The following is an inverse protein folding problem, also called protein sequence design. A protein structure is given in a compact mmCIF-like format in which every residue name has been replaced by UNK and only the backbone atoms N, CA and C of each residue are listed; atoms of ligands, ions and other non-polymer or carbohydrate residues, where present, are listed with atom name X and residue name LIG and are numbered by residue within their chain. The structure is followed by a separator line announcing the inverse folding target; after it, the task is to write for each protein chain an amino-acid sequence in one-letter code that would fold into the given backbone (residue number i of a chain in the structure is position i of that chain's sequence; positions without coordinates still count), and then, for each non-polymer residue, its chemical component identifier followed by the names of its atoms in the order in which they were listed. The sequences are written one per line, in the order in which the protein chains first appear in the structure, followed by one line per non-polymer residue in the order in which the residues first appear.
data_IF_092261225738
#
_entry.id   IF_092261225738
#
_cell.length_a   1.000
_cell.length_b   1.000
_cell.length_c   1.000
_cell.angle_alpha   90.00
_cell.angle_beta   90.00
_cell.angle_gamma   90.00
#
_symmetry.space_group_name_H-M   'P 1'
#
loop_
_entity.id
_entity.type
_entity.pdbx_description
1 polymer ?
#
# COMPACT_ATOMS: atom_id res chain seq x y z
N UNK A 1 70.27 3.88 16.06
CA UNK A 1 69.90 5.33 15.17
C UNK A 1 69.07 5.52 14.11
N UNK A 2 68.16 6.18 14.65
CA UNK A 2 67.45 7.25 13.68
C UNK A 2 66.08 5.96 12.86
N UNK A 3 64.98 6.77 12.29
CA UNK A 3 64.12 7.56 12.75
C UNK A 3 62.83 7.23 12.58
N UNK A 4 61.76 8.10 13.65
CA UNK A 4 60.51 8.27 13.30
C UNK A 4 59.62 9.15 11.93
N UNK A 5 58.68 8.70 11.85
CA UNK A 5 57.93 9.78 11.18
C UNK A 5 56.34 9.11 11.31
N UNK A 6 55.13 9.88 12.15
CA UNK A 6 54.07 10.05 12.21
C UNK A 6 53.58 10.30 11.12
N UNK A 7 52.27 10.51 10.81
CA UNK A 7 51.31 11.00 10.02
C UNK A 7 49.89 11.74 11.42
N UNK A 8 50.15 13.01 12.11
CA UNK A 8 48.91 13.65 12.55
C UNK A 8 48.49 14.30 11.41
N UNK A 9 46.81 13.76 11.64
CA UNK A 9 45.69 14.47 10.80
C UNK A 9 44.84 15.38 11.77
N UNK A 10 44.67 16.50 12.15
CA UNK A 10 43.88 17.10 13.30
C UNK A 10 42.59 17.53 12.22
N UNK A 11 41.34 16.61 12.74
CA UNK A 11 39.68 16.87 11.74
C UNK A 11 39.27 17.96 12.63
N UNK A 12 39.33 18.98 11.86
CA UNK A 12 38.79 20.41 12.33
C UNK A 12 36.87 20.33 12.19
N UNK A 13 36.00 19.81 13.12
CA UNK A 13 34.04 19.89 12.93
C UNK A 13 34.15 21.57 13.01
N UNK A 14 33.54 21.86 11.96
CA UNK A 14 33.06 22.99 11.86
C UNK A 14 31.29 22.67 12.00
N UNK A 15 30.83 23.17 13.24
CA UNK A 15 29.37 23.01 13.36
C UNK A 15 28.89 24.24 12.96
N UNK A 16 27.80 24.31 11.81
CA UNK A 16 27.25 25.39 11.37
C UNK A 16 25.18 25.07 11.69
N UNK A 17 25.25 25.53 12.92
CA UNK A 17 23.99 25.78 13.26
C UNK A 17 22.89 26.96 12.75
N UNK A 18 22.07 27.09 12.12
CA UNK A 18 20.69 27.83 11.70
C UNK A 18 19.49 27.53 11.44
N UNK A 19 18.90 27.61 12.52
CA UNK A 19 17.62 27.35 13.05
C UNK A 19 16.78 28.79 12.23
N UNK A 20 15.73 28.27 10.87
CA UNK A 20 14.68 29.62 10.85
C UNK A 20 13.56 28.84 10.94
N UNK A 21 12.44 29.26 11.61
CA UNK A 21 10.93 28.92 11.77
C UNK A 21 10.65 29.79 10.64
N UNK A 22 9.00 29.01 9.47
CA UNK A 22 8.03 29.78 9.15
C UNK A 22 7.08 29.04 9.05
N UNK A 23 6.33 29.29 10.02
CA UNK A 23 4.58 29.04 10.26
C UNK A 23 4.16 29.90 9.48
N UNK A 24 3.11 29.25 8.86
CA UNK A 24 1.60 29.29 7.61
C UNK A 24 0.57 29.23 8.36
N UNK A 25 -0.40 29.80 8.75
CA UNK A 25 -1.50 29.86 9.53
C UNK A 25 -2.79 29.78 8.54
N UNK A 26 -3.73 28.91 9.75
CA UNK A 26 -4.86 28.09 9.23
C UNK A 26 -5.69 29.43 8.84
N UNK A 27 -6.62 29.45 7.96
CA UNK A 27 -8.43 30.32 8.24
C UNK A 27 -8.83 30.31 6.56
N UNK A 28 -10.09 30.21 6.38
CA UNK A 28 -11.43 30.05 6.99
C UNK A 28 -12.27 28.87 6.73
N UNK A 29 -13.69 28.55 8.50
CA UNK A 29 -14.63 27.80 7.42
C UNK A 29 -16.20 28.50 6.50
N UNK A 30 -17.02 27.59 6.91
CA UNK A 30 -18.50 27.93 6.31
C UNK A 30 -18.73 28.03 5.05
N UNK A 31 -20.02 27.21 4.37
CA UNK A 31 -20.91 26.83 5.53
C UNK A 31 -22.19 27.50 4.46
N UNK A 32 -23.14 26.52 3.66
CA UNK A 32 -23.91 26.79 2.52
C UNK A 32 -24.94 25.28 2.95
N UNK A 33 -25.86 25.61 3.54
CA UNK A 33 -27.33 24.67 3.71
C UNK A 33 -27.98 24.46 2.09
N UNK A 34 -29.00 23.10 2.47
CA UNK A 34 -30.19 22.89 2.01
C UNK A 34 -30.77 24.24 0.69
N UNK A 35 -30.84 23.87 -0.67
CA UNK A 35 -32.34 23.75 -1.22
C UNK A 35 -32.93 22.85 -1.33
N UNK A 36 -34.08 22.44 -0.26
CA UNK A 36 -35.26 21.58 -0.60
C UNK A 36 -35.88 22.73 -1.34
N UNK A 37 -36.99 22.50 -2.20
CA UNK A 37 -38.02 22.86 -2.83
C UNK A 37 -38.68 22.15 -3.26
N UNK A 38 -40.20 21.71 -2.74
CA UNK A 38 -41.46 21.06 -2.93
C UNK A 38 -41.77 20.93 -4.03
N UNK A 39 -42.91 20.00 -4.51
CA UNK A 39 -43.94 19.13 -4.76
C UNK A 39 -44.82 19.98 -5.40
N UNK A 40 -45.76 20.20 -6.76
CA UNK A 40 -47.05 19.70 -6.89
C UNK A 40 -47.23 19.18 -8.58
N UNK A 41 -48.57 18.97 -9.26
CA UNK A 41 -49.54 17.65 -8.56
C UNK A 41 -49.75 17.21 -10.02
N UNK A 42 -50.18 15.99 -9.66
CA UNK A 42 -51.33 15.13 -10.45
C UNK A 42 -51.43 15.73 -12.00
N UNK A 43 -51.76 14.79 -12.95
CA UNK A 43 -52.83 14.37 -13.98
C UNK A 43 -53.24 13.31 -13.54
N UNK A 44 -54.64 12.54 -14.00
CA UNK A 44 -55.31 11.37 -14.39
C UNK A 44 -55.80 11.07 -15.11
N UNK A 45 -56.13 10.52 -15.87
CA UNK A 45 -57.34 9.74 -16.50
C UNK A 45 -56.92 8.48 -16.97
N UNK A 46 -57.52 7.18 -17.10
CA UNK A 46 -58.28 6.43 -16.55
C UNK A 46 -58.22 4.96 -17.07
N UNK A 47 -58.93 4.05 -16.34
CA UNK A 47 -59.10 2.42 -16.17
C UNK A 47 -60.34 1.98 -16.75
N UNK A 48 -60.90 1.18 -17.60
CA UNK A 48 -60.18 0.02 -17.86
C UNK A 48 -61.23 -0.88 -18.58
N UNK A 49 -61.49 -2.26 -19.08
CA UNK A 49 -60.85 -3.45 -18.30
C UNK A 49 -60.67 -5.03 -19.13
N UNK A 50 -59.95 -6.20 -18.31
CA UNK A 50 -59.83 -7.12 -18.94
C UNK A 50 -59.15 -7.59 -19.81
N UNK A 51 -57.72 -8.86 -20.10
CA UNK A 51 -58.22 -9.93 -19.75
C UNK A 51 -57.89 -11.04 -19.77
N UNK A 52 -57.24 -12.02 -18.77
CA UNK A 52 -56.30 -12.89 -18.33
C UNK A 52 -55.42 -13.40 -19.80
N UNK A 53 -54.38 -13.41 -19.95
CA UNK A 53 -53.67 -15.34 -20.09
C UNK A 53 -52.28 -14.66 -19.67
N UNK A 54 -51.77 -15.84 -18.98
CA UNK A 54 -50.44 -16.19 -18.26
C UNK A 54 -49.38 -16.67 -19.54
N UNK A 55 -48.15 -16.69 -19.74
CA UNK A 55 -47.36 -17.65 -19.68
C UNK A 55 -46.23 -17.31 -18.92
N UNK A 56 -45.62 -18.07 -17.78
CA UNK A 56 -44.48 -18.58 -16.90
C UNK A 56 -43.23 -18.29 -18.20
N UNK A 57 -42.01 -17.68 -17.85
CA UNK A 57 -41.32 -17.66 -18.28
C UNK A 57 -40.98 -18.87 -17.44
N UNK A 58 -40.29 -19.88 -17.95
CA UNK A 58 -39.49 -20.88 -17.78
C UNK A 58 -37.96 -20.75 -17.41
N UNK A 59 -37.88 -20.71 -16.22
CA UNK A 59 -36.04 -20.60 -15.32
C UNK A 59 -35.44 -21.99 -16.56
N UNK A 60 -34.71 -21.40 -17.01
CA UNK A 60 -33.91 -22.14 -17.78
C UNK A 60 -32.63 -22.16 -17.44
N UNK A 61 -32.89 -23.31 -15.72
CA UNK A 61 -31.37 -23.55 -15.42
C UNK A 61 -30.29 -24.02 -16.36
N UNK A 62 -29.50 -22.55 -16.98
CA UNK A 62 -28.15 -23.04 -17.75
C UNK A 62 -27.07 -23.63 -16.51
N UNK A 63 -27.17 -25.53 -16.72
CA UNK A 63 -26.52 -26.13 -15.64
C UNK A 63 -24.95 -25.60 -15.37
N UNK A 64 -24.71 -25.17 -14.28
CA UNK A 64 -22.99 -24.72 -14.21
C UNK A 64 -22.29 -26.24 -14.66
N UNK A 65 -22.15 -26.04 -16.27
CA UNK A 65 -20.70 -26.78 -16.13
C UNK A 65 -19.53 -25.70 -16.53
N UNK A 66 -19.31 -24.82 -15.55
CA UNK A 66 -17.88 -24.48 -15.30
C UNK A 66 -17.27 -25.31 -15.01
N UNK A 67 -16.37 -26.09 -15.70
CA UNK A 67 -15.32 -26.82 -15.52
C UNK A 67 -14.02 -26.33 -14.38
N UNK A 68 -13.89 -26.76 -13.20
CA UNK A 68 -12.40 -26.18 -12.69
C UNK A 68 -11.79 -26.41 -12.72
N UNK A 69 -11.19 -25.77 -13.89
CA UNK A 69 -9.69 -25.83 -14.52
C UNK A 69 -9.05 -25.43 -13.01
N UNK A 70 -7.62 -25.99 -12.46
CA UNK A 70 -7.31 -25.70 -11.39
C UNK A 70 -6.78 -24.20 -12.37
N UNK A 71 -6.80 -23.32 -11.59
CA UNK A 71 -6.32 -22.00 -11.46
C UNK A 71 -4.86 -21.88 -10.95
N UNK A 72 -4.37 -22.50 -12.09
CA UNK A 72 -3.00 -22.68 -11.98
C UNK A 72 -2.13 -21.75 -12.56
N UNK A 73 -3.05 -20.54 -13.45
CA UNK A 73 -2.61 -19.58 -13.68
C UNK A 73 -2.38 -18.51 -12.23
N UNK A 74 -1.26 -18.78 -11.96
CA UNK A 74 -0.80 -17.86 -10.18
C UNK A 74 -0.94 -16.28 -11.10
N UNK A 75 -2.03 -15.52 -10.63
CA UNK A 75 -2.15 -14.31 -11.24
C UNK A 75 -0.99 -13.10 -11.02
N UNK A 76 -0.38 -13.34 -11.64
CA UNK A 76 1.04 -12.71 -11.56
C UNK A 76 0.50 -10.99 -11.27
N UNK A 77 0.85 -10.37 -10.06
CA UNK A 77 0.62 -8.89 -9.34
C UNK A 77 1.69 -8.44 -9.70
N UNK A 78 0.95 -7.25 -10.64
CA UNK A 78 2.14 -6.14 -10.62
C UNK A 78 2.80 -5.46 -9.65
N UNK A 79 3.83 -4.94 -10.38
CA UNK A 79 4.22 -4.39 -9.03
C UNK A 79 3.56 -3.19 -8.49
N UNK A 80 2.96 -2.23 -9.99
CA UNK A 80 1.77 -1.24 -9.26
C UNK A 80 0.75 -1.16 -8.43
N UNK A 81 0.13 -2.90 -8.61
CA UNK A 81 -0.40 -2.98 -6.73
C UNK A 81 -0.20 -3.89 -6.07
N UNK A 82 1.12 -4.11 -6.24
CA UNK A 82 1.87 -4.77 -4.81
C UNK A 82 2.59 -3.64 -3.96
N UNK A 83 2.50 -2.21 -4.61
CA UNK A 83 3.36 -1.59 -4.00
C UNK A 83 1.53 -0.24 -3.44
N UNK A 84 0.77 -0.51 -4.17
CA UNK A 84 -0.34 -0.02 -3.56
C UNK A 84 -0.84 -0.55 -2.30
N UNK A 85 -1.02 -2.21 -2.32
CA UNK A 85 -0.84 -2.79 -1.13
C UNK A 85 0.04 -1.92 -0.21
N UNK A 86 1.45 -2.10 -0.26
CA UNK A 86 2.69 -1.43 0.53
C UNK A 86 1.69 -0.08 1.31
N UNK A 87 1.53 0.96 0.17
CA UNK A 87 1.06 2.61 0.89
C UNK A 87 -0.20 2.21 1.40
N UNK A 88 -1.06 1.29 1.65
CA UNK A 88 -2.58 1.26 2.19
C UNK A 88 -1.79 1.11 3.72
N UNK A 89 -0.81 0.49 3.87
CA UNK A 89 -0.01 0.39 5.40
C UNK A 89 0.53 2.07 6.34
N UNK A 90 0.59 2.34 5.04
CA UNK A 90 1.65 3.75 5.43
C UNK A 90 0.56 4.95 6.75
N UNK A 91 -0.35 4.38 6.32
CA UNK A 91 -1.57 5.88 7.17
C UNK A 91 -1.63 5.12 8.41
N UNK A 92 -1.99 3.58 8.80
CA UNK A 92 -1.36 2.56 10.06
C UNK A 92 -0.64 2.69 10.74
N UNK A 93 -0.90 2.41 11.80
CA UNK A 93 0.58 2.34 13.00
C UNK A 93 -0.53 1.47 13.84
N UNK A 94 0.96 0.55 14.58
CA UNK A 94 0.77 0.18 15.53
C UNK A 94 0.19 0.45 17.28
N UNK A 95 -0.92 -0.03 17.69
CA UNK A 95 -1.32 0.26 18.93
C UNK A 95 -1.68 -1.04 19.60
N UNK A 96 -1.53 -1.05 21.12
CA UNK A 96 -1.90 -2.00 21.68
C UNK A 96 -2.61 -3.06 21.24
N UNK A 97 -3.99 -2.81 20.34
CA UNK A 97 -5.01 -3.87 20.40
C UNK A 97 -4.37 -4.13 18.79
N UNK A 98 -3.99 -3.82 17.98
CA UNK A 98 -3.92 -3.70 16.34
C UNK A 98 -2.29 -4.49 16.21
N UNK A 99 -1.06 -4.12 16.86
CA UNK A 99 0.07 -4.28 16.47
C UNK A 99 0.42 -4.94 15.77
N UNK A 100 -0.14 -6.32 16.22
CA UNK A 100 0.11 -8.00 15.58
C UNK A 100 -0.18 -7.86 14.12
N UNK A 101 -1.72 -6.97 13.87
CA UNK A 101 -2.10 -7.40 12.82
C UNK A 101 -1.23 -6.34 11.81
N UNK A 102 -1.10 -5.49 12.39
CA UNK A 102 -0.72 -4.02 11.84
C UNK A 102 0.90 -4.65 11.58
N UNK A 103 1.85 -5.28 11.90
CA UNK A 103 3.15 -5.57 11.57
C UNK A 103 3.34 -6.75 10.72
N UNK A 104 2.44 -7.67 11.08
CA UNK A 104 2.24 -8.98 9.81
C UNK A 104 1.64 -8.91 8.54
N UNK A 105 0.87 -7.56 8.68
CA UNK A 105 0.09 -6.83 6.90
C UNK A 105 1.89 -5.83 6.48
N UNK A 106 2.37 -5.17 7.13
CA UNK A 106 3.69 -4.30 6.95
C UNK A 106 4.25 -5.17 5.99
N UNK A 107 4.93 -6.37 6.86
CA UNK A 107 5.65 -7.63 6.51
C UNK A 107 4.81 -8.44 5.16
N UNK A 108 3.99 -9.14 4.93
CA UNK A 108 3.36 -9.73 3.92
C UNK A 108 3.32 -8.15 2.58
N UNK A 109 2.87 -7.71 2.58
CA UNK A 109 2.84 -6.25 1.66
C UNK A 109 4.43 -6.27 1.27
N UNK A 110 5.35 -5.86 2.23
CA UNK A 110 6.76 -5.74 1.22
C UNK A 110 7.32 -7.18 0.48
N UNK A 111 6.58 -8.48 1.44
CA UNK A 111 7.11 -9.18 0.65
C UNK A 111 6.31 -9.91 -0.64
N UNK A 112 5.14 -9.13 -0.68
CA UNK A 112 4.25 -8.98 -2.16
C UNK A 112 5.00 -8.36 -2.92
N UNK A 113 5.26 -6.96 -2.73
CA UNK A 113 6.23 -6.19 -3.37
C UNK A 113 6.94 -6.60 -4.43
N UNK A 114 8.26 -7.61 -3.04
CA UNK A 114 9.57 -7.95 -3.22
C UNK A 114 8.87 -9.34 -4.43
N UNK A 115 8.26 -9.75 -4.21
CA UNK A 115 7.55 -11.27 -5.34
C UNK A 115 7.38 -10.52 -6.54
N UNK A 116 6.48 -9.25 -6.76
CA UNK A 116 6.32 -8.66 -8.39
C UNK A 116 7.49 -8.00 -8.91
N UNK A 117 8.17 -7.32 -7.68
CA UNK A 117 9.43 -6.82 -8.63
C UNK A 117 10.45 -8.16 -8.96
N UNK A 118 10.84 -9.21 -8.42
CA UNK A 118 11.17 -10.04 -8.78
C UNK A 118 10.55 -10.38 -10.39
N UNK A 119 9.53 -10.77 -10.45
CA UNK A 119 8.55 -11.02 -11.34
C UNK A 119 8.28 -10.57 -12.59
N UNK A 120 8.42 -9.06 -12.82
CA UNK A 120 8.68 -7.96 -13.42
C UNK A 120 9.05 -8.08 -14.52
N UNK A 121 8.11 -8.06 -15.95
CA UNK A 121 8.80 -8.06 -17.40
C UNK A 121 10.43 -7.67 -17.32
N UNK A 122 10.64 -6.26 -16.66
CA UNK A 122 12.04 -5.48 -16.57
C UNK A 122 12.74 -5.95 -15.97
N UNK A 123 12.45 -7.17 -15.05
CA UNK A 123 13.12 -8.01 -14.05
C UNK A 123 13.98 -7.53 -12.91
N UNK A 124 14.32 -8.07 -12.25
CA UNK A 124 14.79 -7.60 -10.64
C UNK A 124 15.66 -6.61 -10.76
N UNK A 125 16.63 -6.44 -11.55
CA UNK A 125 17.57 -5.42 -11.66
C UNK A 125 17.26 -4.33 -11.89
N UNK A 126 16.07 -4.11 -12.16
CA UNK A 126 15.22 -2.55 -12.22
C UNK A 126 14.78 -2.26 -10.96
N UNK A 127 14.70 -3.02 -9.92
CA UNK A 127 14.18 -2.89 -8.42
C UNK A 127 15.43 -2.72 -7.69
N UNK A 128 16.51 -2.54 -7.52
CA UNK A 128 17.56 -3.04 -6.94
C UNK A 128 17.56 -2.78 -5.59
N UNK A 129 17.55 -1.75 -5.35
CA UNK A 129 17.68 -1.05 -3.66
C UNK A 129 16.02 -1.69 -2.58
N UNK A 130 14.60 -1.76 -3.23
CA UNK A 130 13.78 -1.99 -2.68
C UNK A 130 14.10 -3.77 -2.56
N UNK A 131 14.43 -4.55 -3.15
CA UNK A 131 15.09 -6.23 -2.92
C UNK A 131 16.28 -5.84 -1.93
N UNK A 132 16.97 -5.43 -2.29
CA UNK A 132 18.14 -5.10 -1.01
C UNK A 132 17.62 -5.10 0.50
N UNK A 133 16.83 -3.85 0.46
CA UNK A 133 15.99 -4.11 1.76
C UNK A 133 15.08 -4.43 2.40
N UNK A 134 14.67 -5.11 1.39
CA UNK A 134 13.77 -6.50 1.59
C UNK A 134 14.84 -7.66 2.23
N UNK A 135 15.40 -8.08 1.56
CA UNK A 135 16.52 -9.52 1.88
C UNK A 135 17.19 -8.59 3.08
N UNK A 136 17.46 -7.56 3.38
CA UNK A 136 18.37 -6.85 4.70
C UNK A 136 17.51 -7.30 5.92
N UNK A 137 15.95 -6.91 5.89
CA UNK A 137 14.89 -7.12 6.81
C UNK A 137 15.12 -8.33 7.02
N UNK A 138 14.44 -9.36 6.35
CA UNK A 138 14.96 -10.69 6.07
C UNK A 138 15.99 -11.69 7.15
N UNK A 139 17.07 -10.64 6.36
CA UNK A 139 18.44 -11.64 7.57
C UNK A 139 18.31 -10.67 9.17
N UNK A 140 17.56 -9.48 9.20
CA UNK A 140 17.27 -9.56 10.83
C UNK A 140 15.93 -9.80 11.12
N UNK A 141 15.21 -10.41 10.40
CA UNK A 141 14.40 -11.26 11.00
C UNK A 141 14.30 -12.84 11.65
N UNK A 142 15.41 -13.14 10.47
CA UNK A 142 15.76 -14.74 10.24
C UNK A 142 14.88 -15.55 9.99
N UNK A 143 13.65 -14.99 9.27
CA UNK A 143 12.82 -15.73 8.71
C UNK A 143 11.35 -15.90 9.91
N UNK A 144 11.66 -15.48 11.27
CA UNK A 144 10.59 -15.57 11.64
C UNK A 144 9.55 -14.78 12.00
N UNK A 145 8.63 -15.16 11.81
CA UNK A 145 6.92 -14.41 11.22
C UNK A 145 6.08 -14.04 12.65
N UNK A 146 6.67 -14.50 13.73
CA UNK A 146 6.14 -14.35 15.08
C UNK A 146 5.78 -12.93 15.44
N UNK A 147 4.64 -12.68 15.81
CA UNK A 147 4.36 -11.26 16.79
C UNK A 147 5.50 -10.85 17.66
N UNK A 148 6.57 -11.57 18.38
CA UNK A 148 7.30 -11.30 19.17
C UNK A 148 8.10 -10.76 18.52
N UNK A 149 9.00 -11.16 17.55
CA UNK A 149 10.10 -11.27 16.61
C UNK A 149 9.71 -9.98 15.97
N UNK A 150 8.75 -9.50 14.99
CA UNK A 150 8.05 -8.47 14.53
C UNK A 150 8.04 -7.22 15.26
N UNK A 151 7.57 -7.71 16.25
CA UNK A 151 7.54 -6.69 17.19
C UNK A 151 8.80 -5.94 17.95
N UNK A 152 9.50 -6.58 18.05
CA UNK A 152 10.81 -6.87 18.00
C UNK A 152 11.80 -5.92 17.47
N UNK A 153 11.31 -5.88 16.16
CA UNK A 153 12.07 -5.43 14.95
C UNK A 153 11.34 -4.40 14.38
N UNK A 154 10.15 -4.25 15.22
CA UNK A 154 9.00 -3.07 14.33
C UNK A 154 10.02 -1.87 13.63
N UNK A 155 11.50 -1.29 14.46
CA UNK A 155 11.27 0.05 13.74
C UNK A 155 12.49 -0.32 12.38
N UNK A 156 13.13 -1.36 12.23
CA UNK A 156 13.33 -1.49 10.98
C UNK A 156 12.51 -2.24 10.44
N UNK A 157 11.04 -2.65 10.29
CA UNK A 157 9.74 -2.87 9.54
C UNK A 157 9.45 -1.82 9.02
N UNK A 158 9.16 -0.71 9.63
CA UNK A 158 8.63 0.40 9.49
C UNK A 158 9.75 1.64 8.40
N UNK A 159 10.83 1.72 8.78
CA UNK A 159 11.57 2.25 8.07
C UNK A 159 11.96 1.52 6.77
N UNK A 160 11.90 -0.02 6.37
CA UNK A 160 12.35 -0.38 5.47
C UNK A 160 11.35 -0.30 4.48
N UNK A 161 9.99 -0.25 5.09
CA UNK A 161 8.56 0.02 3.95
C UNK A 161 8.52 1.62 3.92
N UNK A 162 9.13 2.72 4.95
CA UNK A 162 9.22 3.61 4.28
C UNK A 162 10.61 4.79 3.24
N UNK A 163 11.30 3.47 3.39
CA UNK A 163 12.23 3.80 2.28
C UNK A 163 12.23 3.26 1.05
N UNK A 164 11.67 1.85 0.90
CA UNK A 164 10.94 1.43 -0.30
C UNK A 164 9.78 2.81 -0.74
N UNK A 165 8.63 3.03 -0.16
CA UNK A 165 7.63 3.63 -0.67
C UNK A 165 8.67 5.05 -1.32
N UNK A 166 9.67 5.75 -0.33
CA UNK A 166 10.20 7.32 -1.06
C UNK A 166 10.98 6.77 -2.17
N UNK A 167 11.69 5.51 -2.45
CA UNK A 167 12.26 5.09 -3.43
C UNK A 167 11.36 5.19 -4.64
N UNK A 168 10.09 4.10 -4.32
CA UNK A 168 9.61 3.76 -5.68
C UNK A 168 8.58 5.29 -6.00
N UNK A 169 8.68 6.01 -5.34
CA UNK A 169 7.88 7.74 -5.13
C UNK A 169 8.55 8.66 -6.35
N UNK A 170 10.15 8.13 -6.49
CA UNK A 170 10.82 8.74 -6.84
C UNK A 170 11.21 8.21 -8.52
N UNK A 171 10.82 6.82 -8.27
CA UNK A 171 10.98 6.24 -9.34
C UNK A 171 9.15 5.41 -10.53
N UNK A 172 8.92 6.74 -10.36
CA UNK A 172 7.53 6.45 -10.84
C UNK A 172 7.23 5.28 -12.19
N UNK A 173 8.06 5.92 -13.28
CA UNK A 173 8.10 4.61 -13.92
C UNK A 173 8.44 3.42 -13.95
N UNK A 174 8.78 3.35 -12.93
CA UNK A 174 9.60 1.46 -12.53
C UNK A 174 8.43 0.60 -12.51
N UNK A 175 7.58 1.31 -12.02
CA UNK A 175 5.85 0.64 -11.50
C UNK A 175 5.27 0.30 -12.29
N UNK A 176 5.13 1.88 -13.09
CA UNK A 176 3.60 2.06 -14.01
C UNK A 176 3.57 1.35 -15.06
#
# INVERSE_FOLDING_TARGET
MGTSFTPSMRSAVLAVTVSVVFGVSCDNSNGGSQKTAAASASSVPSRPPDTADSPTPARTSASADASIAPSSAILKVKVRDAFAGLQATLKDTCTPSNCAYFLGRVHDELHRLDRAMKTDPKGAGHFPEPIALIKALDAELGGDRSFENLNKHQTTLLRTRDRINSWMQGHPDDYR
#
